data_IF_560498470929
#
_entry.id   IF_560498470929
#
_cell.length_a   1.000
_cell.length_b   1.000
_cell.length_c   1.000
_cell.angle_alpha   90.00
_cell.angle_beta   90.00
_cell.angle_gamma   90.00
#
_symmetry.space_group_name_H-M   'P 1'
#
loop_
_entity.id
_entity.type
_entity.pdbx_description
1 polymer ?
#
# COMPACT_ATOMS: atom_id res chain seq x y z
N UNK A 1 -12.33 10.17 -36.70
CA UNK A 1 -11.24 10.34 -37.44
C UNK A 1 -9.95 10.44 -37.03
N UNK A 2 -8.80 9.34 -37.30
CA UNK A 2 -7.52 9.10 -36.61
C UNK A 2 -6.47 10.04 -36.89
N UNK A 3 -6.63 10.56 -38.66
CA UNK A 3 -5.34 11.18 -39.04
C UNK A 3 -6.46 12.33 -39.78
N UNK A 4 -5.75 13.47 -39.95
CA UNK A 4 -5.95 14.57 -40.64
C UNK A 4 -5.81 13.96 -42.34
N UNK A 5 -6.90 14.09 -43.05
CA UNK A 5 -6.21 14.01 -44.67
C UNK A 5 -5.27 15.27 -45.18
N UNK A 6 -4.87 14.37 -45.70
CA UNK A 6 -4.12 15.22 -47.11
C UNK A 6 -4.06 14.92 -48.41
N UNK A 7 -4.79 16.28 -49.21
CA UNK A 7 -4.68 16.48 -50.38
C UNK A 7 -4.23 15.97 -50.93
N UNK A 8 -2.54 16.48 -50.79
CA UNK A 8 -1.25 16.50 -51.59
C UNK A 8 -0.66 15.20 -51.59
N UNK A 9 -1.03 14.29 -50.63
CA UNK A 9 0.05 13.49 -50.02
C UNK A 9 -1.34 12.04 -50.92
N UNK A 10 -2.34 12.35 -50.19
CA UNK A 10 -3.63 10.95 -50.53
C UNK A 10 -3.54 10.00 -49.71
N UNK A 11 -3.29 10.59 -48.50
CA UNK A 11 -3.46 10.14 -47.29
C UNK A 11 -3.50 10.83 -45.98
N UNK A 12 -4.32 9.91 -45.01
CA UNK A 12 -4.48 10.47 -43.56
C UNK A 12 -2.99 11.10 -42.98
N UNK A 13 -2.81 12.57 -42.17
CA UNK A 13 -1.32 12.69 -41.61
C UNK A 13 -1.98 11.84 -40.25
N UNK A 14 -1.04 11.58 -39.60
CA UNK A 14 -0.63 11.32 -37.98
C UNK A 14 -0.48 12.76 -37.28
N UNK A 15 -0.61 14.12 -37.78
CA UNK A 15 0.19 14.61 -37.05
C UNK A 15 -0.87 16.30 -37.60
N UNK A 16 -0.88 17.07 -36.65
CA UNK A 16 -1.42 18.72 -37.19
C UNK A 16 0.07 19.11 -36.99
N UNK A 17 0.29 19.78 -38.34
CA UNK A 17 1.06 20.57 -38.85
C UNK A 17 0.98 22.47 -38.71
N UNK A 18 1.57 22.61 -37.40
CA UNK A 18 1.68 24.17 -37.02
C UNK A 18 2.70 24.54 -37.78
N UNK A 19 1.91 25.98 -38.12
CA UNK A 19 2.12 26.87 -38.78
C UNK A 19 3.32 27.37 -38.15
N UNK A 20 4.61 28.19 -38.88
CA UNK A 20 5.45 28.92 -37.92
C UNK A 20 6.11 28.51 -36.70
N UNK A 21 6.77 27.50 -36.69
CA UNK A 21 7.85 27.13 -35.69
C UNK A 21 7.49 25.92 -35.48
N UNK A 22 8.72 24.89 -34.68
CA UNK A 22 8.93 23.23 -34.41
C UNK A 22 8.02 22.88 -34.02
N UNK A 23 6.79 23.40 -33.63
CA UNK A 23 5.46 22.61 -33.07
C UNK A 23 4.80 21.48 -33.48
N UNK A 24 4.94 20.52 -33.87
CA UNK A 24 4.32 19.77 -34.34
C UNK A 24 3.65 18.99 -32.90
N UNK A 25 2.16 18.91 -33.35
CA UNK A 25 1.20 18.03 -32.28
C UNK A 25 0.62 16.97 -33.08
N UNK A 26 1.15 15.91 -31.95
CA UNK A 26 0.45 14.65 -32.59
C UNK A 26 -1.41 14.78 -32.22
N UNK A 27 -1.93 14.29 -33.81
CA UNK A 27 -3.20 14.33 -33.36
C UNK A 27 -4.15 13.22 -32.43
N UNK A 28 -4.80 14.18 -31.80
CA UNK A 28 -5.43 13.26 -30.28
C UNK A 28 -5.87 11.73 -30.66
N UNK A 29 -6.56 12.03 -32.15
CA UNK A 29 -6.86 10.23 -32.93
C UNK A 29 -5.88 8.97 -32.89
N UNK A 30 -4.56 9.55 -33.04
CA UNK A 30 -3.93 9.39 -33.52
C UNK A 30 -3.20 8.71 -31.79
N UNK A 31 -2.81 9.47 -30.96
CA UNK A 31 -2.60 8.94 -29.52
C UNK A 31 -3.50 8.41 -29.20
N UNK A 32 -4.97 8.30 -29.18
CA UNK A 32 -5.82 7.17 -28.96
C UNK A 32 -5.71 5.85 -29.09
N UNK A 33 -4.91 5.92 -30.42
CA UNK A 33 -5.45 4.59 -31.13
C UNK A 33 -4.12 3.67 -31.55
N UNK A 34 -3.04 4.68 -31.84
CA UNK A 34 -1.36 4.14 -32.27
C UNK A 34 -0.47 4.06 -31.01
N UNK A 35 -0.56 5.32 -30.22
CA UNK A 35 0.37 5.44 -28.88
C UNK A 35 -0.24 4.63 -27.48
N UNK A 36 -0.14 3.36 -27.63
CA UNK A 36 -0.68 2.37 -26.81
C UNK A 36 -0.29 2.36 -25.53
N UNK A 37 -0.83 1.60 -24.43
CA UNK A 37 -0.71 1.72 -23.46
C UNK A 37 -1.39 0.57 -22.89
N UNK A 38 -0.51 -0.84 -23.13
CA UNK A 38 -1.54 -1.97 -22.74
C UNK A 38 -1.15 -2.84 -21.38
N UNK A 39 -1.63 -3.15 -20.45
CA UNK A 39 -2.00 -3.63 -19.35
C UNK A 39 -2.24 -4.59 -19.36
N UNK A 40 -1.96 -6.11 -18.93
CA UNK A 40 -2.76 -7.60 -18.86
C UNK A 40 -2.30 -7.99 -17.48
N UNK A 41 -3.04 -7.62 -16.66
CA UNK A 41 -3.08 -8.29 -14.89
C UNK A 41 -3.53 -9.50 -14.89
N UNK A 42 -3.13 -10.76 -14.68
CA UNK A 42 -3.91 -11.83 -14.15
C UNK A 42 -3.09 -11.91 -12.69
N UNK A 43 -3.98 -12.51 -11.88
CA UNK A 43 -3.81 -12.35 -10.38
C UNK A 43 -5.19 -14.40 -9.92
N UNK A 44 -4.25 -14.16 -9.07
CA UNK A 44 -4.88 -15.71 -8.12
C UNK A 44 -4.62 -15.77 -6.91
N UNK A 45 -5.56 -15.90 -5.94
CA UNK A 45 -5.60 -15.58 -4.63
C UNK A 45 -6.35 -17.37 -4.48
N UNK A 46 -5.27 -18.18 -3.31
CA UNK A 46 -5.81 -18.93 -2.98
C UNK A 46 -5.94 -19.02 -1.62
N UNK A 47 -6.55 -19.86 -0.59
CA UNK A 47 -6.37 -19.63 1.05
C UNK A 47 -7.12 -21.03 1.29
N UNK A 48 -6.76 -21.24 2.58
CA UNK A 48 -7.37 -22.36 3.04
C UNK A 48 -7.29 -22.30 4.59
N UNK A 49 -8.03 -22.44 5.46
CA UNK A 49 -8.41 -22.65 6.60
C UNK A 49 -8.74 -23.47 7.43
N UNK A 50 -8.17 -23.98 8.35
CA UNK A 50 -8.62 -24.70 9.61
C UNK A 50 -8.82 -25.16 10.71
N UNK A 51 -10.34 -25.10 11.22
CA UNK A 51 -10.21 -24.98 13.15
C UNK A 51 -10.15 -26.43 13.50
N UNK A 52 -10.22 -26.48 14.53
CA UNK A 52 -10.36 -27.53 14.92
C UNK A 52 -10.59 -27.21 16.78
N UNK A 53 -11.70 -27.80 17.06
CA UNK A 53 -12.20 -27.40 18.18
C UNK A 53 -12.07 -28.34 19.71
N UNK A 54 -10.74 -28.11 20.36
CA UNK A 54 -10.00 -29.32 21.06
C UNK A 54 -11.09 -29.08 22.66
N UNK A 55 -11.61 -27.96 22.81
CA UNK A 55 -13.15 -28.66 24.17
C UNK A 55 -14.20 -27.09 23.56
N UNK A 56 -15.28 -27.11 24.39
CA UNK A 56 -16.32 -26.58 23.86
C UNK A 56 -15.71 -25.13 23.55
N UNK A 57 -14.86 -24.80 24.87
CA UNK A 57 -14.57 -23.21 24.85
C UNK A 57 -13.53 -22.73 24.47
N UNK A 58 -12.42 -23.80 23.88
CA UNK A 58 -11.05 -23.54 23.15
C UNK A 58 -10.69 -24.12 21.22
N UNK A 59 -10.66 -23.56 20.75
CA UNK A 59 -10.45 -24.15 19.76
C UNK A 59 -9.07 -23.21 18.89
N UNK A 60 -8.41 -24.20 18.19
CA UNK A 60 -7.57 -23.91 17.22
C UNK A 60 -8.00 -23.70 15.68
N UNK A 61 -7.10 -22.65 15.73
CA UNK A 61 -7.58 -22.49 13.32
C UNK A 61 -5.96 -22.01 13.18
N UNK A 62 -5.70 -22.46 12.22
CA UNK A 62 -4.62 -22.51 11.11
C UNK A 62 -5.25 -22.15 9.61
N UNK A 63 -4.72 -20.71 9.41
CA UNK A 63 -5.18 -20.12 7.90
C UNK A 63 -3.89 -20.04 7.47
N UNK A 64 -3.69 -20.45 6.00
CA UNK A 64 -2.75 -19.88 4.83
C UNK A 64 -3.27 -19.24 3.76
N UNK A 65 -2.95 -18.15 3.06
CA UNK A 65 -3.29 -17.13 1.91
C UNK A 65 -1.99 -17.02 1.07
N UNK A 66 -2.39 -17.32 0.07
CA UNK A 66 -1.39 -17.24 -1.14
C UNK A 66 -2.05 -16.01 -2.05
N UNK A 67 -1.21 -14.71 -2.18
CA UNK A 67 -1.69 -13.81 -3.38
C UNK A 67 -0.64 -13.38 -4.80
N UNK A 68 -1.27 -14.21 -5.40
CA UNK A 68 0.04 -13.68 -6.95
C UNK A 68 -0.63 -13.11 -7.86
N UNK A 69 0.15 -11.92 -8.13
CA UNK A 69 -0.60 -11.05 -9.36
C UNK A 69 1.01 -11.10 -10.43
N UNK A 70 0.75 -11.41 -11.97
CA UNK A 70 1.52 -11.02 -12.63
C UNK A 70 1.00 -9.95 -13.66
N UNK A 71 1.77 -8.88 -14.37
CA UNK A 71 1.30 -7.82 -14.73
C UNK A 71 2.07 -8.05 -16.21
N UNK A 72 1.62 -7.73 -17.01
CA UNK A 72 2.72 -7.32 -18.38
C UNK A 72 2.04 -6.00 -18.94
N UNK A 73 2.97 -4.94 -18.68
CA UNK A 73 2.35 -3.74 -19.50
C UNK A 73 3.61 -3.91 -20.75
N UNK A 74 2.62 -3.33 -21.70
CA UNK A 74 3.44 -3.15 -23.22
C UNK A 74 2.84 -1.66 -23.67
N UNK A 75 3.93 -0.68 -23.80
CA UNK A 75 4.00 0.46 -24.55
C UNK A 75 4.54 0.39 -26.46
N UNK A 76 3.38 0.55 -27.24
CA UNK A 76 3.49 0.80 -28.74
C UNK A 76 3.15 1.93 -29.07
N UNK A 77 4.47 2.37 -29.90
CA UNK A 77 4.26 3.93 -30.53
C UNK A 77 4.15 3.13 -31.99
N UNK A 78 4.05 3.43 -32.72
CA UNK A 78 3.77 3.17 -34.42
C UNK A 78 4.28 3.86 -34.59
N UNK A 79 5.35 3.62 -36.36
CA UNK A 79 5.45 4.26 -37.05
C UNK A 79 4.43 5.72 -37.36
N UNK A 80 5.56 6.41 -37.72
CA UNK A 80 4.97 8.23 -37.90
C UNK A 80 3.85 8.46 -36.89
N UNK A 81 4.32 8.14 -35.60
CA UNK A 81 4.18 8.93 -34.48
C UNK A 81 5.78 10.18 -34.70
N UNK A 82 5.02 11.22 -33.41
CA UNK A 82 6.19 12.13 -33.99
C UNK A 82 7.81 11.46 -33.57
N UNK A 83 8.68 12.23 -33.91
CA UNK A 83 10.19 11.14 -33.48
C UNK A 83 10.20 11.91 -32.36
N UNK A 84 10.35 12.66 -31.56
CA UNK A 84 10.53 13.10 -30.30
C UNK A 84 9.75 12.17 -29.08
N UNK A 85 8.56 11.51 -29.64
CA UNK A 85 8.13 10.30 -28.52
C UNK A 85 8.59 9.05 -28.84
N UNK A 86 8.87 8.83 -29.90
CA UNK A 86 9.93 7.67 -30.05
C UNK A 86 11.33 8.05 -30.55
N UNK A 87 11.55 8.82 -29.86
CA UNK A 87 13.46 8.47 -29.51
C UNK A 87 14.19 8.87 -30.59
N UNK A 88 13.47 9.73 -31.91
CA UNK A 88 14.50 10.22 -32.76
C UNK A 88 13.42 8.67 -33.98
N UNK A 89 13.13 7.57 -33.81
CA UNK A 89 12.77 6.69 -34.76
C UNK A 89 11.71 7.12 -35.42
N UNK A 90 11.73 6.59 -36.55
CA UNK A 90 10.30 6.84 -37.57
C UNK A 90 9.73 5.07 -37.15
N UNK A 91 10.47 4.32 -37.12
CA UNK A 91 9.76 3.40 -37.21
C UNK A 91 8.85 2.56 -36.02
N UNK A 92 9.10 3.65 -34.74
CA UNK A 92 8.01 3.50 -33.56
C UNK A 92 9.01 2.80 -32.43
N UNK A 93 7.98 2.93 -31.28
CA UNK A 93 8.56 2.81 -30.05
C UNK A 93 8.39 1.62 -29.52
N UNK A 94 8.87 0.72 -28.88
CA UNK A 94 8.33 -0.47 -27.89
C UNK A 94 8.68 -0.51 -26.73
N UNK A 95 8.08 -0.84 -25.72
CA UNK A 95 8.24 -1.13 -24.37
C UNK A 95 7.45 -2.45 -23.84
N UNK A 96 7.89 -3.07 -22.81
CA UNK A 96 7.54 -3.70 -22.84
C UNK A 96 8.42 -4.10 -21.01
N UNK A 97 7.48 -4.45 -20.25
CA UNK A 97 7.34 -4.64 -18.31
C UNK A 97 6.68 -5.59 -18.00
N UNK A 98 7.11 -6.63 -17.23
CA UNK A 98 6.93 -7.59 -16.83
C UNK A 98 7.57 -7.73 -15.30
N UNK A 99 5.82 -7.73 -14.37
CA UNK A 99 6.31 -7.79 -13.02
C UNK A 99 5.33 -8.46 -12.78
N UNK A 100 6.10 -9.08 -11.46
CA UNK A 100 5.74 -10.41 -10.51
C UNK A 100 5.22 -9.65 -9.00
N UNK A 101 4.25 -10.00 -8.49
CA UNK A 101 3.71 -9.72 -6.91
C UNK A 101 3.78 -10.71 -6.29
N UNK A 102 4.16 -11.32 -5.30
CA UNK A 102 3.85 -12.45 -4.32
C UNK A 102 3.32 -12.09 -3.53
N UNK A 103 2.11 -12.55 -2.42
CA UNK A 103 1.97 -12.39 -1.06
C UNK A 103 1.58 -13.94 -0.52
N UNK A 104 2.77 -14.09 0.34
CA UNK A 104 2.26 -15.47 1.16
C UNK A 104 1.73 -14.92 2.57
N UNK A 105 0.76 -15.28 3.47
CA UNK A 105 0.08 -14.88 4.56
C UNK A 105 -0.07 -16.62 5.78
N UNK A 106 0.35 -16.60 6.73
CA UNK A 106 0.12 -17.67 7.58
C UNK A 106 -0.54 -16.96 8.73
N UNK A 107 -1.28 -17.72 9.61
CA UNK A 107 -1.83 -17.39 11.01
C UNK A 107 -1.83 -18.52 11.60
N UNK A 108 -1.61 -18.30 12.88
CA UNK A 108 -2.39 -19.28 13.79
C UNK A 108 -2.82 -18.71 15.08
N UNK A 109 -3.99 -19.50 15.75
CA UNK A 109 -4.70 -18.66 16.87
C UNK A 109 -4.94 -19.76 17.57
N UNK A 110 -5.02 -19.49 18.64
CA UNK A 110 -5.81 -20.26 19.92
C UNK A 110 -6.93 -19.43 20.49
N UNK A 111 -8.08 -20.06 20.07
CA UNK A 111 -9.51 -18.86 20.74
C UNK A 111 -9.57 -19.42 21.99
N UNK A 112 -10.79 -18.80 22.64
CA UNK A 112 -10.91 -18.96 23.76
C UNK A 112 -12.52 -18.20 23.81
N UNK A 113 -13.24 -19.07 24.58
CA UNK A 113 -14.73 -18.59 24.50
C UNK A 113 -15.28 -19.01 25.58
N UNK A 114 -15.12 -18.66 26.46
CA UNK A 114 -15.79 -19.66 28.32
C UNK A 114 -16.77 -18.45 28.88
N UNK A 115 -17.31 -18.63 29.27
CA UNK A 115 -18.60 -18.14 30.79
C UNK A 115 -18.02 -18.53 31.71
N UNK A 116 -17.54 -17.81 33.08
CA UNK A 116 -17.23 -18.03 34.32
C UNK A 116 -18.38 -17.22 35.24
N UNK A 117 -19.36 -18.22 35.87
CA UNK A 117 -20.47 -17.17 36.75
C UNK A 117 -20.99 -15.90 35.68
N UNK A 118 -21.13 -14.86 36.11
CA UNK A 118 -21.38 -13.89 35.38
C UNK A 118 -20.08 -12.89 34.72
N UNK A 119 -18.77 -13.65 34.50
CA UNK A 119 -18.20 -13.17 33.09
C UNK A 119 -18.16 -14.18 32.32
N UNK A 120 -18.08 -13.31 30.96
CA UNK A 120 -18.23 -13.80 29.37
C UNK A 120 -16.67 -13.17 29.27
N UNK A 121 -15.80 -14.79 28.71
CA UNK A 121 -14.26 -13.84 28.50
C UNK A 121 -14.06 -15.25 26.72
N UNK A 122 -13.70 -14.08 26.33
CA UNK A 122 -13.34 -14.22 24.81
C UNK A 122 -12.09 -13.47 24.48
N UNK A 123 -11.00 -14.41 24.24
CA UNK A 123 -9.81 -14.08 23.87
C UNK A 123 -8.98 -15.08 22.98
N UNK A 124 -8.30 -14.21 22.12
CA UNK A 124 -7.56 -15.19 20.92
C UNK A 124 -5.90 -14.69 21.44
N UNK A 125 -5.06 -15.66 21.20
CA UNK A 125 -3.61 -15.38 21.20
C UNK A 125 -3.07 -15.92 19.93
N UNK A 126 -2.63 -15.15 19.04
CA UNK A 126 -1.98 -15.89 17.31
C UNK A 126 -0.61 -15.10 17.37
N UNK A 127 -0.23 -16.25 16.17
CA UNK A 127 1.30 -15.61 15.60
C UNK A 127 0.89 -15.16 13.90
N UNK A 128 1.40 -14.73 13.27
CA UNK A 128 1.38 -14.28 12.10
C UNK A 128 2.77 -13.87 11.06
N UNK A 129 2.78 -14.49 9.85
CA UNK A 129 3.62 -14.57 8.63
C UNK A 129 3.08 -13.97 7.29
N UNK A 130 3.89 -12.83 7.38
CA UNK A 130 3.43 -12.15 5.92
C UNK A 130 4.71 -11.82 5.38
N UNK A 131 5.32 -13.10 3.89
CA UNK A 131 6.00 -12.60 3.25
C UNK A 131 5.69 -11.55 2.19
N UNK A 132 5.73 -10.56 1.32
CA UNK A 132 5.38 -9.97 0.42
C UNK A 132 6.94 -9.76 -0.70
N UNK A 133 6.88 -10.05 -1.79
CA UNK A 133 8.14 -10.39 -2.88
C UNK A 133 7.41 -9.42 -3.94
N UNK A 134 8.38 -8.72 -5.18
CA UNK A 134 7.99 -7.65 -5.66
C UNK A 134 9.58 -8.29 -6.84
N UNK A 135 9.12 -8.65 -7.99
CA UNK A 135 10.01 -8.67 -9.13
C UNK A 135 9.90 -8.02 -10.38
N UNK A 136 10.48 -7.18 -10.63
CA UNK A 136 10.16 -6.53 -12.83
C UNK A 136 11.32 -6.52 -13.11
N UNK A 137 11.32 -6.96 -14.85
CA UNK A 137 11.96 -7.66 -15.60
C UNK A 137 11.69 -6.12 -17.15
N UNK A 138 12.09 -5.30 -17.61
CA UNK A 138 11.92 -4.02 -18.59
C UNK A 138 12.58 -3.93 -19.16
N UNK A 139 11.91 -3.80 -20.72
CA UNK A 139 13.09 -3.58 -22.00
C UNK A 139 12.10 -2.07 -22.38
N UNK A 140 12.80 -1.24 -22.91
CA UNK A 140 12.36 -0.25 -23.83
C UNK A 140 13.36 0.68 -24.48
N UNK A 141 12.31 0.98 -25.87
CA UNK A 141 13.44 1.82 -27.03
C UNK A 141 12.71 2.55 -27.94
N UNK A 142 13.44 2.91 -28.61
CA UNK A 142 12.81 3.30 -30.53
C UNK A 142 13.36 2.11 -30.79
N UNK A 143 12.39 1.50 -32.35
CA UNK A 143 12.76 1.04 -33.26
C UNK A 143 14.06 0.73 -34.13
N UNK A 144 14.74 -0.06 -34.19
CA UNK A 144 15.96 0.15 -34.91
C UNK A 144 15.35 0.71 -36.70
N UNK A 145 16.50 1.62 -36.82
CA UNK A 145 15.89 2.17 -38.27
C UNK A 145 15.80 1.46 -39.44
N UNK A 146 16.72 0.04 -39.54
CA UNK A 146 16.88 -0.97 -40.61
C UNK A 146 15.79 -1.98 -39.89
N UNK A 147 14.98 -1.96 -38.86
CA UNK A 147 13.70 -2.45 -38.52
C UNK A 147 12.73 -2.59 -39.53
N UNK A 148 11.90 -3.51 -39.25
CA UNK A 148 10.17 -3.36 -40.00
C UNK A 148 9.34 -2.73 -38.99
N UNK A 149 9.09 -1.61 -39.57
CA UNK A 149 7.72 -0.85 -38.99
C UNK A 149 6.95 -1.13 -38.59
N UNK A 150 6.26 -0.73 -37.12
CA UNK A 150 5.64 -1.66 -36.53
C UNK A 150 5.74 -3.16 -35.75
N UNK A 151 6.85 -3.64 -35.89
CA UNK A 151 7.31 -4.85 -35.75
C UNK A 151 7.38 -4.32 -33.71
N UNK A 152 6.75 -4.66 -32.61
CA UNK A 152 6.84 -4.76 -31.46
C UNK A 152 7.80 -5.83 -30.85
N UNK A 153 8.52 -6.11 -30.70
CA UNK A 153 9.57 -6.78 -30.02
C UNK A 153 11.10 -6.41 -29.29
N UNK A 154 11.46 -6.90 -28.70
CA UNK A 154 12.71 -6.52 -27.86
C UNK A 154 14.08 -6.74 -28.60
N UNK A 155 13.94 -7.04 -29.74
CA UNK A 155 15.00 -7.68 -30.77
C UNK A 155 15.17 -6.45 -31.73
N UNK A 156 13.84 -5.96 -32.26
CA UNK A 156 14.02 -4.82 -32.87
C UNK A 156 14.49 -3.38 -32.05
N UNK A 157 14.53 -3.48 -30.83
CA UNK A 157 15.22 -1.84 -30.38
C UNK A 157 16.22 -1.99 -30.62
N UNK A 158 16.62 -0.62 -31.07
CA UNK A 158 18.02 0.58 -31.47
C UNK A 158 19.15 -0.28 -29.95
N UNK A 159 19.80 -1.64 -30.31
CA UNK A 159 21.00 -1.58 -29.56
C UNK A 159 21.95 -0.44 -28.75
N UNK A 160 21.69 0.57 -29.44
CA UNK A 160 22.51 2.15 -28.68
C UNK A 160 21.33 2.94 -27.50
N UNK A 161 20.10 2.42 -27.97
CA UNK A 161 19.08 3.34 -27.12
C UNK A 161 18.25 2.41 -26.52
N UNK A 162 18.51 1.00 -26.48
CA UNK A 162 17.80 0.42 -26.08
C UNK A 162 18.16 0.32 -24.09
N UNK A 163 17.30 0.04 -23.61
CA UNK A 163 17.64 0.61 -22.09
C UNK A 163 16.68 -0.93 -20.82
N UNK A 164 17.20 -1.72 -20.56
CA UNK A 164 17.40 -2.39 -19.36
C UNK A 164 16.59 -2.18 -18.32
N UNK A 165 15.66 -2.90 -17.56
CA UNK A 165 15.18 -2.11 -15.96
C UNK A 165 14.72 -3.58 -15.53
N UNK A 166 15.58 -3.99 -14.43
CA UNK A 166 15.73 -5.01 -13.54
C UNK A 166 15.34 -4.52 -12.03
N UNK A 167 14.27 -4.50 -11.50
CA UNK A 167 14.13 -4.26 -10.25
C UNK A 167 13.31 -5.54 -9.14
N UNK A 168 13.42 -5.37 -8.12
CA UNK A 168 12.98 -6.53 -7.14
C UNK A 168 13.05 -6.09 -5.51
N UNK A 169 12.19 -6.85 -4.38
CA UNK A 169 12.29 -6.79 -3.25
C UNK A 169 11.11 -7.51 -2.32
N UNK A 170 11.90 -7.81 -1.27
CA UNK A 170 11.54 -8.89 -0.57
C UNK A 170 11.27 -8.32 0.80
N UNK A 171 9.94 -8.32 1.81
CA UNK A 171 9.53 -7.47 3.05
C UNK A 171 9.24 -8.84 3.51
N UNK A 172 9.70 -9.37 4.71
CA UNK A 172 8.78 -10.44 5.69
C UNK A 172 8.53 -9.37 6.97
N UNK A 173 7.33 -9.49 7.66
CA UNK A 173 6.72 -9.52 8.98
C UNK A 173 6.51 -10.52 9.62
N UNK A 174 7.06 -10.92 10.69
CA UNK A 174 6.45 -11.29 11.76
C UNK A 174 5.78 -11.02 13.02
N UNK A 175 4.37 -11.65 13.39
CA UNK A 175 3.94 -10.96 14.40
C UNK A 175 3.40 -11.78 15.54
N UNK A 176 3.67 -11.40 17.08
CA UNK A 176 2.65 -12.11 17.91
C UNK A 176 1.58 -11.30 18.42
N UNK A 177 0.41 -11.27 18.77
CA UNK A 177 -0.57 -10.76 19.18
C UNK A 177 -1.55 -11.54 19.96
N UNK A 178 -2.37 -10.62 20.75
CA UNK A 178 -3.14 -11.67 22.10
C UNK A 178 -4.35 -10.43 22.00
N UNK A 179 -5.46 -10.80 21.71
CA UNK A 179 -6.89 -9.74 22.16
C UNK A 179 -7.70 -10.63 23.27
N UNK A 180 -7.95 -9.91 24.32
CA UNK A 180 -9.18 -10.40 25.39
C UNK A 180 -9.81 -9.35 25.38
N UNK A 181 -11.52 -9.76 25.82
CA UNK A 181 -12.66 -9.08 25.64
C UNK A 181 -13.16 -9.87 27.15
N UNK A 182 -13.62 -9.58 27.99
CA UNK A 182 -13.89 -9.58 29.39
C UNK A 182 -15.34 -8.61 29.71
N UNK A 183 -16.63 -9.48 29.38
CA UNK A 183 -17.88 -8.90 30.28
C UNK A 183 -18.25 -9.33 31.10
N UNK A 184 -19.21 -8.04 32.08
CA UNK A 184 -19.70 -8.45 33.12
C UNK A 184 -20.80 -8.37 32.97
N UNK A 185 -21.83 -9.05 33.23
CA UNK A 185 -23.16 -9.53 33.76
C UNK A 185 -23.66 -8.81 32.44
N UNK A 186 -23.38 -8.59 31.08
CA UNK A 186 -23.60 -8.33 29.69
C UNK A 186 -23.70 -6.24 30.03
N UNK A 187 -23.38 -6.16 31.15
CA UNK A 187 -23.26 -4.51 31.44
C UNK A 187 -21.97 -4.11 31.19
N UNK A 188 -21.02 -4.70 31.72
CA UNK A 188 -19.58 -3.85 31.75
C UNK A 188 -18.69 -4.62 30.50
N UNK A 189 -17.54 -4.35 29.64
CA UNK A 189 -17.16 -4.80 28.88
C UNK A 189 -16.02 -4.25 28.88
N UNK A 190 -14.35 -4.88 29.32
CA UNK A 190 -13.02 -4.26 28.92
C UNK A 190 -12.45 -5.30 27.77
N UNK A 191 -11.66 -4.55 26.91
CA UNK A 191 -11.52 -4.75 25.98
C UNK A 191 -10.15 -4.72 25.74
N UNK A 192 -9.04 -5.57 25.99
CA UNK A 192 -7.53 -5.58 26.06
C UNK A 192 -6.70 -6.01 24.67
N UNK A 193 -5.74 -5.22 23.64
CA UNK A 193 -5.52 -6.09 22.55
C UNK A 193 -3.40 -5.65 22.90
N UNK A 194 -3.11 -6.48 22.43
CA UNK A 194 -1.35 -6.25 22.73
C UNK A 194 -0.58 -6.86 21.07
N UNK A 195 0.01 -6.34 20.17
CA UNK A 195 0.43 -6.85 19.05
C UNK A 195 1.43 -6.14 19.39
N UNK A 196 2.95 -7.32 18.51
CA UNK A 196 4.44 -7.01 18.74
C UNK A 196 4.93 -7.68 16.92
N UNK A 197 4.86 -6.69 16.25
CA UNK A 197 5.95 -7.04 15.00
C UNK A 197 7.42 -6.86 14.77
N UNK A 198 7.68 -7.77 14.08
CA UNK A 198 9.25 -7.74 13.43
C UNK A 198 9.07 -7.36 12.15
N UNK A 199 9.16 -6.82 11.75
CA UNK A 199 9.37 -6.36 9.88
C UNK A 199 11.21 -6.20 10.18
N UNK A 200 11.20 -6.82 8.49
CA UNK A 200 12.72 -6.47 7.74
C UNK A 200 13.15 -5.14 7.37
N UNK A 201 11.87 -4.29 7.54
CA UNK A 201 12.35 -3.03 7.02
C UNK A 201 12.83 -2.27 7.95
N UNK A 202 12.85 -2.80 8.99
CA UNK A 202 13.66 -2.26 10.28
C UNK A 202 15.13 -2.45 10.75
N UNK A 203 15.24 -3.40 9.44
CA UNK A 203 17.02 -4.54 9.70
C UNK A 203 18.26 -2.87 9.70
N UNK A 204 18.85 -2.95 10.41
CA UNK A 204 19.67 -1.46 10.27
C UNK A 204 19.44 -1.04 11.65
N UNK A 205 18.17 -0.46 12.02
CA UNK A 205 17.97 0.61 12.67
C UNK A 205 18.44 0.29 14.39
N UNK A 206 18.09 1.09 15.46
CA UNK A 206 18.17 0.56 16.67
C UNK A 206 17.13 -0.18 17.33
N UNK A 207 15.77 -0.02 16.73
CA UNK A 207 14.57 -0.98 16.66
C UNK A 207 14.55 -1.44 15.84
N UNK A 208 13.93 -2.93 16.03
CA UNK A 208 14.09 -3.89 15.13
C UNK A 208 12.65 -4.56 15.25
N UNK A 209 11.68 -4.60 16.14
CA UNK A 209 9.66 -4.84 16.72
C UNK A 209 9.72 -3.75 17.22
N UNK A 210 8.35 -3.24 17.03
CA UNK A 210 7.41 -2.13 17.48
C UNK A 210 6.34 -2.79 18.30
N UNK A 211 5.40 -2.79 19.71
CA UNK A 211 4.61 -3.02 20.02
C UNK A 211 3.66 -1.64 20.10
N UNK A 212 2.20 -2.34 19.83
CA UNK A 212 1.01 -1.46 20.07
C UNK A 212 -0.38 -1.92 20.71
N UNK A 213 -0.42 -1.59 21.85
CA UNK A 213 -1.65 -2.05 22.89
C UNK A 213 -2.47 -1.25 22.44
N UNK A 214 -3.84 -1.48 22.83
CA UNK A 214 -4.87 -0.65 23.08
C UNK A 214 -5.55 -1.32 24.15
N UNK A 215 -6.98 -0.46 24.82
CA UNK A 215 -7.87 -0.64 25.15
C UNK A 215 -9.12 -0.08 25.73
N UNK A 216 -10.00 -0.62 25.61
CA UNK A 216 -11.17 -0.83 24.91
C UNK A 216 -12.16 -0.49 26.86
N UNK A 217 -13.54 0.55 26.80
CA UNK A 217 -14.02 -0.03 28.41
C UNK A 217 -15.30 0.68 27.48
N UNK A 218 -16.62 -0.31 27.83
CA UNK A 218 -17.74 -0.07 27.29
C UNK A 218 -19.04 -0.09 28.62
N UNK A 219 -19.62 0.53 28.28
CA UNK A 219 -20.95 0.01 29.95
C UNK A 219 -22.30 0.46 29.21
N UNK A 220 -22.86 -0.55 29.37
CA UNK A 220 -24.56 -0.30 28.99
C UNK A 220 -25.22 0.09 30.40
N UNK A 221 -25.80 1.38 30.13
CA UNK A 221 -25.75 2.19 31.66
C UNK A 221 -27.37 1.86 31.96
N UNK A 222 -28.16 1.41 30.73
CA UNK A 222 -29.41 1.31 31.02
C UNK A 222 -29.79 -0.02 31.56
N UNK A 223 -28.20 -1.19 31.65
CA UNK A 223 -28.53 -2.39 32.50
C UNK A 223 -27.89 -2.10 33.79
N UNK A 224 -27.47 -0.97 34.26
CA UNK A 224 -26.36 -1.23 35.41
C UNK A 224 -27.42 0.06 36.37
N UNK A 225 -28.22 0.72 35.70
CA UNK A 225 -29.24 1.40 36.33
C UNK A 225 -30.50 1.52 35.87
N UNK A 226 -31.41 1.66 36.62
CA UNK A 226 -32.83 2.16 36.50
C UNK A 226 -32.70 3.48 35.55
N UNK A 227 -33.01 3.58 34.11
CA UNK A 227 -33.01 4.85 33.60
C UNK A 227 -34.95 5.53 33.79
N UNK A 228 -34.99 6.99 33.61
CA UNK A 228 -36.62 7.49 32.99
C UNK A 228 -36.86 6.57 31.35
N UNK A 229 -38.09 6.50 31.90
CA UNK A 229 -38.99 5.37 30.64
C UNK A 229 -38.71 5.90 29.42
N UNK A 230 -38.20 7.15 29.31
CA UNK A 230 -38.23 7.59 27.66
C UNK A 230 -36.25 7.38 27.40
N UNK A 231 -35.56 6.98 28.18
CA UNK A 231 -34.30 6.50 27.33
C UNK A 231 -34.61 4.71 27.31
N UNK A 232 -34.60 3.98 26.85
CA UNK A 232 -34.60 2.71 26.67
C UNK A 232 -33.19 2.15 26.28
N UNK A 233 -32.34 2.75 25.84
CA UNK A 233 -30.96 2.21 25.83
C UNK A 233 -30.15 3.19 25.79
N UNK A 234 -28.96 3.13 26.65
CA UNK A 234 -27.90 3.94 27.20
C UNK A 234 -26.44 3.56 27.09
N UNK A 235 -25.48 3.22 26.16
CA UNK A 235 -24.51 2.50 26.30
C UNK A 235 -23.37 3.88 25.90
N UNK A 236 -22.36 3.81 27.24
CA UNK A 236 -21.04 4.71 26.77
C UNK A 236 -19.69 3.95 26.34
N UNK A 237 -18.64 4.35 25.92
CA UNK A 237 -17.53 3.59 25.22
C UNK A 237 -16.31 4.30 25.22
N UNK A 238 -15.43 4.35 25.80
CA UNK A 238 -13.79 4.86 25.30
C UNK A 238 -12.58 3.60 25.54
N UNK A 239 -11.87 4.18 24.79
CA UNK A 239 -10.67 3.24 24.16
C UNK A 239 -9.43 4.37 23.65
N UNK A 240 -8.57 3.82 24.18
CA UNK A 240 -7.08 4.33 23.87
C UNK A 240 -6.64 2.83 22.78
N UNK A 241 -5.73 3.66 21.86
CA UNK A 241 -4.97 2.56 21.14
C UNK A 241 -3.61 2.65 20.68
N UNK A 242 -2.57 2.49 20.43
CA UNK A 242 -1.15 2.89 19.68
C UNK A 242 -0.94 2.31 18.54
N UNK A 243 -0.66 2.73 17.70
CA UNK A 243 -0.35 2.00 16.43
C UNK A 243 0.82 2.58 15.64
N UNK A 244 1.60 1.21 15.35
CA UNK A 244 2.76 1.71 14.71
C UNK A 244 2.74 1.09 13.77
N UNK A 245 3.79 2.10 12.26
CA UNK A 245 3.76 1.72 11.02
C UNK A 245 5.39 1.66 11.08
N UNK A 246 6.27 0.27 9.88
CA UNK A 246 7.35 0.62 9.77
C UNK A 246 7.57 1.73 8.68
N UNK A 247 8.59 2.49 8.83
CA UNK A 247 9.14 2.97 7.79
C UNK A 247 9.34 2.61 6.22
N UNK A 248 9.35 2.80 5.02
CA UNK A 248 9.64 2.56 3.83
C UNK A 248 11.39 1.51 3.74
N UNK A 249 11.29 0.28 3.24
CA UNK A 249 12.10 -0.14 3.05
C UNK A 249 13.36 0.35 2.67
N UNK A 250 14.42 0.15 2.93
CA UNK A 250 15.98 0.34 2.54
C UNK A 250 16.81 1.88 2.76
N UNK A 251 16.02 2.51 3.49
CA UNK A 251 15.93 3.55 4.80
C UNK A 251 17.28 3.63 5.37
N UNK A 252 17.79 2.69 6.20
CA UNK A 252 18.78 2.24 7.06
C UNK A 252 19.48 1.51 6.32
N UNK A 253 19.73 0.66 5.39
CA UNK A 253 20.74 0.04 4.62
C UNK A 253 20.24 0.48 2.97
N UNK A 254 20.71 1.47 2.87
CA UNK A 254 20.48 1.86 1.24
C UNK A 254 21.68 0.96 0.21
N UNK A 255 20.27 0.73 -0.54
CA UNK A 255 21.21 0.22 -1.69
C UNK A 255 21.70 0.91 -2.99
N UNK A 256 22.87 0.38 -3.98
CA UNK A 256 23.10 1.26 -5.21
C UNK A 256 22.05 0.81 -6.36
N UNK A 257 21.86 1.98 -7.06
CA UNK A 257 21.04 1.65 -8.18
C UNK A 257 21.67 1.42 -9.45
N UNK A 258 21.84 0.49 -10.43
CA UNK A 258 22.62 0.40 -11.54
C UNK A 258 21.67 0.95 -12.56
N UNK A 259 22.54 2.25 -13.58
CA UNK A 259 22.44 3.42 -14.33
C UNK A 259 22.36 2.47 -15.67
N UNK A 260 21.99 2.28 -16.74
CA UNK A 260 21.66 1.60 -17.95
C UNK A 260 22.44 2.68 -19.32
N UNK A 261 21.92 3.93 -18.59
CA UNK A 261 22.55 5.17 -19.36
C UNK A 261 24.41 5.50 -19.27
N UNK A 262 24.68 5.26 -18.00
CA UNK A 262 25.60 5.59 -17.60
C UNK A 262 26.72 3.97 -17.43
N UNK A 263 26.37 3.06 -17.77
CA UNK A 263 26.63 1.85 -17.31
C UNK A 263 27.35 1.75 -16.18
N UNK A 264 26.83 1.98 -15.07
CA UNK A 264 27.51 2.17 -13.97
C UNK A 264 26.53 2.15 -12.86
N UNK A 265 26.74 2.18 -11.40
CA UNK A 265 26.26 2.35 -10.07
C UNK A 265 25.94 3.08 -9.60
N UNK A 266 25.11 4.19 -9.82
CA UNK A 266 24.52 5.37 -8.92
C UNK A 266 24.96 5.35 -7.49
N UNK A 267 25.49 6.19 -7.06
CA UNK A 267 25.94 6.71 -5.76
C UNK A 267 24.60 6.77 -4.99
N UNK A 268 24.62 6.52 -3.88
CA UNK A 268 23.64 6.23 -2.91
C UNK A 268 22.54 7.87 -2.89
N UNK A 269 21.84 7.87 -3.07
CA UNK A 269 20.45 9.05 -3.46
C UNK A 269 20.34 10.00 -1.86
N UNK A 270 20.30 9.24 -0.16
CA UNK A 270 19.89 9.73 0.49
C UNK A 270 21.56 9.06 1.23
N UNK A 271 20.89 10.25 2.65
CA UNK A 271 21.84 10.39 3.81
C UNK A 271 21.74 8.79 4.49
N UNK A 272 22.60 7.86 4.66
CA UNK A 272 22.09 6.94 6.15
C UNK A 272 21.56 7.29 7.35
N UNK A 273 20.53 7.10 7.73
CA UNK A 273 20.09 7.35 9.26
C UNK A 273 20.13 6.28 9.75
N UNK A 274 21.30 6.11 11.02
CA UNK A 274 20.98 4.70 11.85
C UNK A 274 20.52 4.54 12.67
N UNK A 275 19.32 5.88 13.02
CA UNK A 275 18.89 5.89 14.43
C UNK A 275 17.12 5.98 13.53
N UNK A 276 16.42 5.56 12.78
CA UNK A 276 15.18 5.60 12.68
C UNK A 276 14.06 4.87 13.55
N UNK A 277 12.50 5.61 14.30
CA UNK A 277 12.18 4.55 14.83
C UNK A 277 10.31 4.82 13.87
N UNK A 278 10.47 3.51 14.33
CA UNK A 278 8.63 3.47 13.41
C UNK A 278 7.45 4.57 13.73
N UNK A 279 6.98 5.06 12.67
CA UNK A 279 6.01 6.36 12.84
C UNK A 279 5.14 5.50 13.80
N UNK A 280 4.27 6.07 14.91
CA UNK A 280 3.34 5.96 15.68
C UNK A 280 1.79 6.99 15.86
N UNK A 281 0.90 6.49 15.94
CA UNK A 281 -0.02 6.99 16.10
C UNK A 281 -0.62 6.62 17.73
N UNK A 282 -1.40 7.55 18.82
CA UNK A 282 -2.02 7.33 19.11
C UNK A 282 -3.17 7.82 19.75
N UNK A 283 -4.08 7.02 19.82
CA UNK A 283 -5.61 7.57 19.61
C UNK A 283 -6.46 7.12 20.64
N UNK A 284 -7.11 8.30 21.46
CA UNK A 284 -7.77 8.13 22.00
C UNK A 284 -9.47 8.62 21.22
N UNK A 285 -10.58 7.49 21.74
CA UNK A 285 -12.03 8.04 21.62
C UNK A 285 -13.27 7.32 22.62
N UNK A 286 -13.93 8.45 22.25
CA UNK A 286 -15.03 8.27 23.39
C UNK A 286 -16.41 8.13 22.74
N UNK A 287 -17.27 7.66 23.12
CA UNK A 287 -18.88 7.37 22.19
C UNK A 287 -19.70 7.26 22.65
N UNK A 288 -21.19 7.83 22.54
CA UNK A 288 -22.27 7.64 23.23
C UNK A 288 -23.07 6.95 22.35
N UNK A 289 -23.61 5.58 22.65
CA UNK A 289 -25.44 5.16 21.51
C UNK A 289 -26.22 5.29 22.50
N UNK A 290 -27.38 6.02 22.23
CA UNK A 290 -28.66 6.43 23.01
C UNK A 290 -30.01 5.94 22.18
N UNK A 291 -30.76 5.11 22.52
CA UNK A 291 -32.00 5.22 22.13
C UNK A 291 -32.95 5.74 22.60
N UNK A 292 -33.72 6.93 22.63
CA UNK A 292 -35.35 7.47 23.14
C UNK A 292 -36.50 7.04 22.43
N UNK A 293 -37.53 7.44 23.49
CA UNK A 293 -39.24 6.73 22.81
C UNK A 293 -39.14 5.54 21.70
N UNK A 294 -38.49 4.47 22.45
CA UNK A 294 -37.95 3.29 21.18
C UNK A 294 -37.69 3.58 19.73
N UNK A 295 -37.69 4.52 19.28
CA UNK A 295 -37.68 5.58 17.57
C UNK A 295 -36.43 6.36 17.53
N UNK A 296 -36.00 6.99 18.60
CA UNK A 296 -34.76 8.01 18.12
C UNK A 296 -33.60 7.39 18.67
N UNK A 297 -32.57 7.01 17.30
CA UNK A 297 -31.55 6.47 17.86
C UNK A 297 -30.55 7.64 17.81
N UNK A 298 -29.65 8.01 18.46
CA UNK A 298 -28.42 8.98 18.67
C UNK A 298 -27.39 8.04 19.02
N UNK A 299 -26.08 8.46 17.93
CA UNK A 299 -24.62 8.00 18.05
C UNK A 299 -23.76 8.66 17.71
N UNK A 300 -23.05 9.25 19.15
CA UNK A 300 -21.85 10.13 18.82
C UNK A 300 -20.70 9.87 18.99
N UNK A 301 -20.01 10.02 18.15
CA UNK A 301 -18.41 9.89 19.00
C UNK A 301 -17.24 11.09 18.94
N UNK A 302 -16.18 11.23 19.72
CA UNK A 302 -15.73 12.16 19.65
C UNK A 302 -14.26 11.46 19.42
N UNK A 303 -13.25 11.49 18.85
CA UNK A 303 -11.83 11.22 18.36
C UNK A 303 -10.37 12.24 18.49
N UNK A 304 -9.45 11.83 19.26
CA UNK A 304 -8.17 12.45 19.32
C UNK A 304 -6.98 11.79 18.89
N UNK A 305 -6.19 11.95 17.78
CA UNK A 305 -5.24 11.47 17.73
C UNK A 305 -3.99 11.99 17.21
N UNK A 306 -2.76 11.22 17.71
CA UNK A 306 -1.50 12.26 17.62
C UNK A 306 -0.68 11.30 16.58
N UNK A 307 0.28 11.52 15.88
CA UNK A 307 0.68 10.80 15.24
C UNK A 307 2.34 11.44 15.17
N UNK A 308 3.22 11.03 15.74
CA UNK A 308 4.89 11.06 15.73
C UNK A 308 5.68 10.12 15.20
N UNK A 309 7.10 10.06 15.45
CA UNK A 309 7.99 10.59 14.49
C UNK A 309 7.81 9.91 12.80
N UNK A 310 7.25 10.78 12.44
CA UNK A 310 6.55 10.87 11.04
C UNK A 310 7.63 10.91 10.10
N UNK A 311 8.52 10.76 9.24
CA UNK A 311 9.41 10.09 8.27
C UNK A 311 9.38 11.33 6.83
N UNK A 312 9.94 12.78 6.52
CA UNK A 312 10.64 13.39 5.86
C UNK A 312 11.87 13.03 5.23
N UNK A 313 11.54 13.42 4.12
CA UNK A 313 12.24 13.57 3.26
C UNK A 313 12.82 15.36 2.20
N UNK A 314 13.21 16.15 3.22
CA UNK A 314 13.82 17.54 2.57
C UNK A 314 14.96 17.29 1.47
N UNK A 315 14.22 18.13 0.37
CA UNK A 315 15.60 18.42 -0.37
C UNK A 315 16.76 19.02 0.32
N UNK A 316 17.63 18.81 -0.14
CA UNK A 316 19.26 19.14 0.23
C UNK A 316 19.77 19.43 -1.05
N UNK A 317 21.25 20.12 -1.12
CA UNK A 317 21.89 20.78 -2.12
C UNK A 317 22.63 19.42 -2.29
N UNK A 318 22.87 19.42 -3.72
CA UNK A 318 23.53 18.24 -4.52
C UNK A 318 25.23 18.12 -3.68
N UNK A 319 24.97 19.39 -3.32
CA UNK A 319 27.22 20.12 -3.22
C UNK A 319 27.21 19.33 -1.78
N UNK A 320 26.36 18.70 -1.21
CA UNK A 320 26.63 17.62 0.22
C UNK A 320 26.72 16.05 -0.16
N UNK A 321 26.67 15.87 -1.60
CA UNK A 321 26.61 14.46 -1.74
C UNK A 321 26.03 13.64 -2.29
N UNK A 322 24.71 13.94 -1.44
CA UNK A 322 23.41 13.23 -1.00
C UNK A 322 22.08 14.27 -2.05
N UNK A 323 21.01 13.53 -2.35
CA UNK A 323 20.16 14.55 -2.78
C UNK A 323 18.94 14.61 -1.75
N UNK A 324 18.97 13.29 -1.00
CA UNK A 324 18.29 13.70 0.33
C UNK A 324 18.83 13.18 1.45
N UNK A 325 17.84 13.94 2.90
CA UNK A 325 18.23 13.21 3.90
C UNK A 325 16.73 13.05 4.58
N UNK A 326 16.47 11.85 5.40
CA UNK A 326 15.25 11.50 6.36
C UNK A 326 15.62 12.31 7.57
N UNK A 327 14.46 13.15 8.08
CA UNK A 327 14.69 13.22 9.08
C UNK A 327 13.34 13.24 10.00
N UNK A 328 13.22 12.25 11.05
CA UNK A 328 11.99 12.21 12.01
C UNK A 328 11.56 13.10 12.85
N UNK A 329 11.06 13.96 12.53
CA UNK A 329 10.34 15.21 13.64
C UNK A 329 9.40 15.59 13.19
N UNK A 330 8.31 14.94 12.58
CA UNK A 330 6.40 15.22 12.45
C UNK A 330 5.50 14.69 13.28
N UNK A 331 4.64 15.59 13.77
CA UNK A 331 4.06 16.11 14.66
C UNK A 331 2.83 16.11 13.97
N UNK A 332 2.05 15.33 13.97
CA UNK A 332 0.33 15.85 13.28
C UNK A 332 -1.14 15.25 14.41
N UNK A 333 -1.70 16.15 14.35
CA UNK A 333 -2.64 16.00 15.50
C UNK A 333 -4.08 16.31 14.80
N UNK A 334 -4.80 14.97 15.14
CA UNK A 334 -6.38 14.96 14.36
C UNK A 334 -7.20 14.83 15.35
N UNK A 335 -8.18 15.22 15.03
CA UNK A 335 -9.51 15.34 16.24
C UNK A 335 -10.66 15.80 15.53
N UNK A 336 -11.69 15.54 15.99
CA UNK A 336 -13.08 15.30 15.13
C UNK A 336 -14.42 14.73 16.01
N UNK A 337 -15.41 14.89 15.71
CA UNK A 337 -16.72 14.32 16.19
C UNK A 337 -17.18 13.92 15.06
N UNK A 338 -17.93 13.00 15.33
CA UNK A 338 -19.07 12.04 14.47
C UNK A 338 -20.79 12.25 14.88
N UNK A 339 -21.74 12.16 14.64
CA UNK A 339 -22.99 12.30 14.77
C UNK A 339 -23.72 11.61 13.81
N UNK A 340 -24.70 10.68 14.22
CA UNK A 340 -25.73 9.70 13.56
C UNK A 340 -27.49 10.20 14.02
#
# INVERSE_FOLDING_TARGET
>A
VFERWSDARKINLPYWPQGEGNLRMQNPYWIAYRNLHENNKKRYMLSAALTYDVLDWLSLSGRIRIDNSNNTYEQKYYASTITTLTEGSEQGYYGIEKSGNSQTYADFLVNINKRVGDFTIVANIGTSLSDNSYDMLGYNGPIQEKGIPNVFNVFDLDNTKKRATQEGWEEMTQSIFASAEVGWKSMLYLTLTGRNDWASQLLGSSQTSFFYPSVGLSGVISEMVKLPEWIDYLKVRGSFSSVGMPYPRFLTIPTYKYDTTILGWLPKTHYPIGKLYPERTDSWEAGLDATFFKDLRLSASFYYANTYNQTFDPKISASFGYSKFYVQTGYVRNMGMEGM
#
